data_IF_917380489485
#
_entry.id   IF_917380489485
#
_cell.length_a   1.000
_cell.length_b   1.000
_cell.length_c   1.000
_cell.angle_alpha   90.00
_cell.angle_beta   90.00
_cell.angle_gamma   90.00
#
_symmetry.space_group_name_H-M   'P 1'
#
loop_
_entity.id
_entity.type
_entity.pdbx_description
1 polymer ?
#
# COMPACT_ATOMS: atom_id res chain seq x y z
N UNK A 1 -0.79 15.12 -1.42
CA UNK A 1 -0.55 13.39 -1.63
C UNK A 1 -0.12 13.60 0.14
N UNK A 2 -0.30 12.39 0.80
CA UNK A 2 -0.41 12.30 2.41
C UNK A 2 1.32 11.09 2.03
N UNK A 3 1.89 10.84 2.81
CA UNK A 3 3.06 9.66 2.77
C UNK A 3 3.44 9.35 4.44
N UNK A 4 3.86 7.86 4.46
CA UNK A 4 3.72 7.30 5.67
C UNK A 4 5.38 6.32 5.34
N UNK A 5 6.23 6.66 6.55
CA UNK A 5 7.30 6.21 6.60
C UNK A 5 7.20 4.11 6.32
N UNK A 6 8.43 3.69 6.02
CA UNK A 6 8.47 2.39 6.54
C UNK A 6 8.32 2.56 8.14
N UNK A 7 9.24 2.72 9.22
CA UNK A 7 8.93 3.00 10.61
C UNK A 7 7.49 3.13 10.74
N UNK A 8 7.07 3.73 10.47
CA UNK A 8 5.43 4.19 10.51
C UNK A 8 4.56 3.39 10.40
N UNK A 9 4.50 2.71 9.25
CA UNK A 9 3.74 1.80 8.58
C UNK A 9 4.62 0.11 9.67
N UNK A 10 5.60 0.21 9.99
CA UNK A 10 6.06 -0.89 10.71
C UNK A 10 5.45 -0.75 12.06
N UNK A 11 5.12 0.56 13.03
CA UNK A 11 4.49 0.49 13.97
C UNK A 11 3.40 0.75 14.24
N UNK A 12 2.40 0.44 12.83
CA UNK A 12 1.03 0.54 12.86
C UNK A 12 0.97 -1.08 13.03
N UNK A 13 1.44 -1.98 12.08
CA UNK A 13 1.33 -3.12 11.79
C UNK A 13 1.71 -3.71 13.78
N UNK A 14 2.77 -3.42 13.97
CA UNK A 14 2.83 -4.03 16.05
C UNK A 14 1.99 -3.52 16.63
N UNK A 15 1.15 -2.35 16.56
CA UNK A 15 0.48 -1.67 17.37
C UNK A 15 -1.12 -2.32 17.41
N UNK A 16 -1.61 -3.38 15.99
CA UNK A 16 -2.34 -3.70 16.03
C UNK A 16 -3.64 -2.70 15.44
N UNK A 17 -2.86 -1.59 15.06
CA UNK A 17 -3.78 -0.52 14.46
C UNK A 17 -5.15 -0.80 13.44
N UNK A 18 -5.56 -0.46 13.02
CA UNK A 18 -6.91 -0.51 12.28
C UNK A 18 -6.83 0.30 11.14
N UNK A 19 -6.24 -0.44 9.64
CA UNK A 19 -6.14 0.39 8.28
C UNK A 19 -5.60 -0.80 7.93
N UNK A 20 -6.02 -0.78 6.07
CA UNK A 20 -5.83 -1.28 5.16
C UNK A 20 -4.30 -0.92 4.54
N UNK A 21 -3.94 -2.47 4.46
CA UNK A 21 -2.69 -2.01 3.76
C UNK A 21 -3.09 -2.48 2.00
N UNK A 22 -2.41 -1.88 0.89
CA UNK A 22 -2.68 -2.90 -0.16
C UNK A 22 -1.62 -1.93 -1.01
N UNK A 23 -1.30 -3.57 -1.52
CA UNK A 23 -0.14 -3.70 -2.87
C UNK A 23 -0.53 -3.43 -4.58
N UNK A 24 -0.25 -2.70 -4.94
CA UNK A 24 -0.81 -2.28 -6.21
C UNK A 24 -0.11 -2.71 -7.31
N UNK A 25 0.93 -3.43 -6.99
CA UNK A 25 1.90 -4.01 -8.36
C UNK A 25 1.23 -5.10 -9.41
N UNK A 26 1.73 -5.97 -9.93
CA UNK A 26 0.85 -6.87 -10.57
C UNK A 26 1.29 -7.89 -9.66
N UNK A 27 0.50 -9.17 -9.97
CA UNK A 27 -0.24 -10.09 -8.83
C UNK A 27 1.15 -10.92 -8.66
N UNK A 28 1.73 -11.23 -9.80
CA UNK A 28 2.88 -12.26 -9.44
C UNK A 28 4.09 -11.35 -8.60
N UNK A 29 4.56 -10.06 -8.63
CA UNK A 29 4.88 -9.42 -7.67
C UNK A 29 4.69 -9.36 -6.08
N UNK A 30 3.43 -9.97 -6.42
CA UNK A 30 2.52 -9.76 -4.62
C UNK A 30 3.02 -11.67 -4.08
N UNK A 31 2.39 -12.18 -5.11
CA UNK A 31 2.48 -13.64 -5.10
C UNK A 31 3.98 -14.40 -4.39
N UNK A 32 5.06 -13.61 -4.97
CA UNK A 32 6.71 -13.64 -4.81
C UNK A 32 6.82 -13.26 -3.44
N UNK A 33 6.49 -11.86 -2.89
CA UNK A 33 6.93 -11.17 -1.95
C UNK A 33 6.28 -10.09 -1.79
N UNK A 34 5.38 -10.09 -0.68
CA UNK A 34 4.47 -8.66 0.33
C UNK A 34 4.42 -8.26 1.52
N UNK A 35 4.44 -7.17 2.16
CA UNK A 35 4.45 -7.12 3.35
C UNK A 35 3.52 -7.94 3.71
N UNK A 36 3.24 -8.33 4.93
CA UNK A 36 1.94 -9.30 5.70
C UNK A 36 1.13 -8.13 6.07
N UNK A 37 -0.28 -8.79 5.56
CA UNK A 37 -1.11 -7.96 5.65
C UNK A 37 -1.72 -7.10 4.60
N UNK A 38 -0.94 -6.85 3.44
CA UNK A 38 -1.22 -6.36 2.78
C UNK A 38 -2.17 -7.39 1.62
N UNK A 39 -3.17 -6.41 1.25
CA UNK A 39 -4.04 -6.99 -0.20
C UNK A 39 -3.84 -6.37 -1.56
N UNK A 40 -3.53 -7.53 -2.23
CA UNK A 40 -3.12 -7.56 -4.01
C UNK A 40 -4.55 -6.87 -4.65
N UNK A 41 -4.13 -5.64 -5.15
CA UNK A 41 -5.09 -4.87 -5.43
C UNK A 41 -4.14 -4.52 -6.64
N UNK A 42 -3.89 -4.95 -8.09
CA UNK A 42 -3.34 -4.42 -9.09
C UNK A 42 -3.57 -3.09 -9.60
N UNK A 43 -2.64 -2.48 -10.08
CA UNK A 43 -3.31 -0.80 -10.50
C UNK A 43 -4.16 -1.17 -11.77
N UNK A 44 -3.97 -2.28 -12.81
CA UNK A 44 -5.19 -2.41 -13.88
C UNK A 44 -6.24 -2.82 -13.34
N UNK A 45 -6.42 -3.56 -12.44
CA UNK A 45 -7.57 -4.07 -11.48
C UNK A 45 -8.36 -3.07 -10.97
N UNK A 46 -7.74 -2.13 -10.84
CA UNK A 46 -8.35 -0.76 -9.89
C UNK A 46 -9.93 -0.57 -9.94
N UNK A 47 -10.20 -0.55 -11.13
CA UNK A 47 -11.43 -0.02 -11.68
C UNK A 47 -12.57 -0.63 -11.25
N UNK A 48 -12.21 -2.53 -11.26
CA UNK A 48 -13.18 -3.30 -11.21
C UNK A 48 -13.01 -3.60 -9.58
N UNK A 49 -12.60 -3.16 -8.59
CA UNK A 49 -11.78 -4.04 -7.11
C UNK A 49 -12.21 -2.65 -6.59
N UNK A 50 -12.85 -1.72 -6.66
CA UNK A 50 -12.98 -0.41 -5.89
C UNK A 50 -14.14 -0.98 -4.58
N UNK A 51 -14.46 -1.59 -4.41
CA UNK A 51 -15.14 -2.05 -3.36
C UNK A 51 -14.48 -2.78 -2.51
N UNK A 52 -13.42 -3.29 -2.36
CA UNK A 52 -12.58 -3.80 -1.49
C UNK A 52 -11.89 -2.76 -0.71
N UNK A 53 -12.23 -1.51 -0.94
CA UNK A 53 -11.22 -0.50 -0.46
C UNK A 53 -11.81 0.41 0.64
N UNK A 54 -11.66 0.07 1.59
CA UNK A 54 -12.53 0.26 2.77
C UNK A 54 -11.88 1.85 3.14
N UNK A 55 -13.51 2.73 2.57
CA UNK A 55 -12.94 3.72 2.82
C UNK A 55 -13.11 4.40 4.43
N UNK A 56 -13.67 3.91 5.31
CA UNK A 56 -13.94 4.25 6.35
C UNK A 56 -12.58 4.11 7.29
N UNK A 57 -11.76 3.73 7.26
CA UNK A 57 -10.46 3.13 7.10
C UNK A 57 -9.24 4.47 6.90
N UNK A 58 -8.24 4.01 7.65
CA UNK A 58 -7.03 4.66 7.00
C UNK A 58 -6.52 3.44 6.15
N UNK A 59 -6.12 3.88 5.38
CA UNK A 59 -5.73 3.41 3.82
C UNK A 59 -4.41 3.67 3.21
N UNK A 60 -3.00 2.37 3.29
CA UNK A 60 -1.68 2.74 2.55
C UNK A 60 -1.99 2.00 1.44
N UNK A 61 -1.16 2.75 0.50
CA UNK A 61 -1.08 1.97 -1.07
C UNK A 61 0.27 1.88 -0.94
N UNK A 62 1.08 0.81 -1.80
CA UNK A 62 2.33 0.92 -1.57
C UNK A 62 2.45 0.25 -3.52
N UNK A 63 3.55 0.51 -4.02
CA UNK A 63 4.20 -0.16 -5.43
C UNK A 63 5.74 -0.15 -4.85
N UNK A 64 6.55 -1.09 -6.26
CA UNK A 64 7.77 -1.23 -5.68
C UNK A 64 9.05 -0.13 -4.80
N UNK A 65 8.87 1.00 -5.76
CA UNK A 65 9.63 2.47 -5.25
C UNK A 65 8.85 3.24 -4.91
N UNK A 66 7.81 3.22 -4.60
CA UNK A 66 6.27 4.68 -4.57
C UNK A 66 6.25 5.08 -5.50
N UNK A 67 7.13 5.39 -6.33
CA UNK A 67 6.77 6.47 -7.79
C UNK A 67 5.02 5.76 -8.56
N UNK A 68 5.16 4.67 -8.39
CA UNK A 68 3.88 4.70 -9.43
C UNK A 68 2.51 4.77 -8.72
N UNK A 69 2.62 4.84 -7.09
CA UNK A 69 1.83 4.67 -6.21
C UNK A 69 0.39 6.02 -5.93
N UNK A 70 1.43 6.89 -6.97
CA UNK A 70 0.71 8.51 -7.12
C UNK A 70 -0.15 8.68 -8.05
N UNK A 71 -0.11 7.92 -9.30
CA UNK A 71 -1.59 7.87 -10.15
C UNK A 71 -2.58 6.89 -9.01
N UNK A 72 -2.47 5.92 -8.66
CA UNK A 72 -3.38 5.20 -7.70
C UNK A 72 -3.86 5.35 -6.72
N UNK A 73 -3.31 6.29 -5.93
CA UNK A 73 -3.86 7.69 -4.97
C UNK A 73 -4.65 8.79 -5.30
N UNK A 74 -4.24 8.89 -6.83
CA UNK A 74 -5.00 10.07 -7.12
C UNK A 74 -6.58 9.70 -7.78
N UNK A 75 -6.27 8.66 -8.57
CA UNK A 75 -7.41 7.70 -8.55
C UNK A 75 -8.73 7.26 -7.67
N UNK A 76 -8.05 6.36 -6.48
CA UNK A 76 -8.59 6.47 -5.36
C UNK A 76 -9.49 7.72 -4.48
N UNK A 77 -8.66 9.07 -4.58
CA UNK A 77 -9.25 10.00 -3.88
C UNK A 77 -10.30 10.62 -4.75
N UNK A 78 -10.50 10.21 -6.14
CA UNK A 78 -11.21 11.04 -6.72
C UNK A 78 -12.47 10.00 -6.47
N UNK A 79 -12.29 8.53 -7.05
CA UNK A 79 -13.56 7.60 -6.72
C UNK A 79 -14.30 7.49 -5.87
N UNK A 80 -13.75 7.46 -4.60
CA UNK A 80 -13.70 6.87 -3.40
C UNK A 80 -14.12 8.01 -2.24
N UNK A 81 -13.30 8.93 -2.50
CA UNK A 81 -13.27 10.19 -1.51
C UNK A 81 -12.58 9.89 -0.02
N UNK A 82 -11.58 8.80 0.10
CA UNK A 82 -11.28 8.35 1.19
C UNK A 82 -10.65 9.43 1.43
N UNK A 83 -10.73 9.88 3.20
CA UNK A 83 -10.26 10.74 3.93
C UNK A 83 -8.56 10.44 3.87
N UNK A 84 -8.44 9.59 4.40
CA UNK A 84 -6.99 8.90 5.11
C UNK A 84 -6.93 7.70 4.33
N UNK A 85 -6.06 8.27 2.64
CA UNK A 85 -5.48 7.92 2.22
C UNK A 85 -3.85 8.53 2.51
N UNK A 86 -2.70 6.80 2.05
CA UNK A 86 -1.24 7.49 2.43
C UNK A 86 -0.76 7.04 1.56
N UNK A 87 0.67 7.10 0.68
CA UNK A 87 1.62 6.61 -0.27
C UNK A 87 2.83 5.77 1.25
N UNK A 88 2.90 4.34 0.99
CA UNK A 88 4.86 4.42 1.54
C UNK A 88 5.97 4.78 1.19
N UNK A 89 6.72 5.10 1.69
CA UNK A 89 7.97 6.15 1.14
C UNK A 89 8.85 5.10 0.42
N UNK A 90 9.22 5.03 -0.45
CA UNK A 90 10.06 4.35 -1.19
C UNK A 90 9.58 3.16 -1.52
N UNK A 91 8.41 2.46 -0.92
CA UNK A 91 7.90 1.72 -1.36
C UNK A 91 8.13 0.48 -1.15
N UNK A 92 8.36 -1.05 -1.41
CA UNK A 92 8.40 -2.90 -0.65
C UNK A 92 9.84 -2.43 -0.41
N UNK A 93 10.60 -1.89 -1.72
CA UNK A 93 11.82 -1.92 -1.86
C UNK A 93 12.88 -0.84 -0.85
N UNK A 94 12.24 0.15 -0.12
CA UNK A 94 12.35 0.76 1.37
C UNK A 94 12.29 0.07 2.43
N UNK A 95 10.76 -0.56 2.56
CA UNK A 95 10.24 -1.91 3.89
C UNK A 95 11.16 -2.50 4.01
N UNK A 96 11.32 -3.64 2.66
CA UNK A 96 12.51 -4.67 3.14
C UNK A 96 13.87 -4.34 3.54
N UNK A 97 14.54 -2.92 2.83
CA UNK A 97 16.10 -2.42 3.23
C UNK A 97 16.02 -1.72 4.58
N UNK A 98 14.89 -0.97 5.65
CA UNK A 98 14.79 -0.36 6.27
C UNK A 98 14.45 -1.35 7.71
N UNK A 99 13.16 -2.35 7.29
CA UNK A 99 12.42 -3.21 8.43
C UNK A 99 12.81 -4.69 8.26
N UNK A 100 12.40 -5.34 7.06
CA UNK A 100 12.60 -6.48 6.70
C UNK A 100 13.69 -6.83 5.32
N UNK A 101 15.16 -6.90 5.96
CA UNK A 101 16.09 -7.20 4.74
C UNK A 101 16.09 -8.37 4.65
N UNK A 102 15.13 -9.56 5.17
CA UNK A 102 14.85 -10.79 4.41
C UNK A 102 14.03 -11.05 3.49
N UNK A 103 13.08 -9.84 3.17
CA UNK A 103 12.40 -9.89 1.74
C UNK A 103 13.25 -10.12 0.49
N UNK A 104 12.80 -10.78 0.43
CA UNK A 104 13.25 -10.71 -1.49
C UNK A 104 12.49 -10.20 -2.38
N UNK A 105 12.93 -8.43 -2.45
CA UNK A 105 12.04 -7.73 -3.41
C UNK A 105 12.06 -7.54 -4.91
#
# INVERSE_FOLDING_TARGET
MKFITPAQLKAMIDSKEDFQLIDTREADKFDHCHIEGALSIPQLDLPYKLDLVQKLNKVVIYCIYGIKSEQVFIYLKDKLKIKDLYILEGGIYQYASDIDPSMDV
#
